data_IF_877219510751
#
_entry.id   IF_877219510751
#
_cell.length_a   1.000
_cell.length_b   1.000
_cell.length_c   1.000
_cell.angle_alpha   90.00
_cell.angle_beta   90.00
_cell.angle_gamma   90.00
#
_symmetry.space_group_name_H-M   'P 1'
#
loop_
_entity.id
_entity.type
_entity.pdbx_description
1 polymer ?
#
# COMPACT_ATOMS: atom_id res chain seq x y z
N UNK A 1 -10.86 -10.51 23.44
CA UNK A 1 -10.14 -10.26 21.78
C UNK A 1 -10.69 -8.49 21.25
N UNK A 2 -9.50 -8.04 20.45
CA UNK A 2 -9.70 -7.21 19.90
C UNK A 2 -9.86 -7.20 18.87
N UNK A 3 -10.77 -6.33 18.12
CA UNK A 3 -11.18 -6.02 16.79
C UNK A 3 -9.83 -5.95 15.49
N UNK A 4 -8.95 -5.21 16.08
CA UNK A 4 -7.36 -5.61 14.98
C UNK A 4 -7.08 -6.73 15.33
N UNK A 5 -6.92 -7.60 16.27
CA UNK A 5 -6.49 -9.04 16.22
C UNK A 5 -7.36 -10.03 15.27
N UNK A 6 -8.43 -9.48 14.72
CA UNK A 6 -9.27 -10.58 14.22
C UNK A 6 -8.79 -9.65 12.90
N UNK A 7 -8.86 -8.93 12.39
CA UNK A 7 -8.73 -7.93 11.33
C UNK A 7 -7.27 -7.45 11.02
N UNK A 8 -6.54 -8.50 11.02
CA UNK A 8 -5.09 -8.47 11.29
C UNK A 8 -4.46 -8.51 9.16
N UNK A 9 -3.79 -7.52 8.83
CA UNK A 9 -3.33 -7.84 7.30
C UNK A 9 -2.52 -8.92 7.11
N UNK A 10 -3.18 -9.46 5.63
CA UNK A 10 -1.97 -10.77 5.00
C UNK A 10 -2.21 -10.31 3.83
N UNK A 11 -1.48 -9.05 3.39
CA UNK A 11 -1.17 -9.03 2.51
C UNK A 11 -0.01 -9.76 1.75
N UNK A 12 -0.45 -10.74 0.73
CA UNK A 12 1.12 -10.96 0.46
C UNK A 12 0.67 -11.75 -0.88
N UNK A 13 2.42 -11.89 -1.56
CA UNK A 13 2.22 -12.39 -2.93
C UNK A 13 2.04 -13.99 -2.88
N UNK A 14 1.11 -14.70 -3.67
CA UNK A 14 0.95 -16.03 -3.96
C UNK A 14 1.87 -17.06 -3.68
N UNK A 15 3.01 -17.06 -3.88
CA UNK A 15 4.29 -17.29 -3.99
C UNK A 15 4.87 -17.48 -2.71
N UNK A 16 4.46 -16.70 -1.86
CA UNK A 16 4.62 -16.57 -0.51
C UNK A 16 3.72 -17.48 0.60
N UNK A 17 2.61 -18.34 -0.04
CA UNK A 17 2.41 -19.34 0.42
C UNK A 17 2.88 -21.24 -0.24
N UNK A 18 3.26 -20.64 -1.01
CA UNK A 18 4.07 -22.01 -2.27
C UNK A 18 5.42 -21.89 -1.36
N UNK A 19 6.11 -20.81 -0.84
CA UNK A 19 7.45 -21.19 -0.11
C UNK A 19 7.60 -19.86 0.56
N UNK A 20 6.87 -20.57 2.12
CA UNK A 20 6.80 -20.25 3.24
C UNK A 20 8.41 -19.10 3.38
N UNK A 21 9.84 -19.67 3.64
CA UNK A 21 11.34 -19.31 3.22
C UNK A 21 10.81 -17.60 2.95
N UNK A 22 10.10 -17.41 2.09
CA UNK A 22 10.17 -16.25 0.76
C UNK A 22 9.29 -15.11 1.32
N UNK A 23 8.30 -15.73 2.19
CA UNK A 23 7.21 -14.74 2.69
C UNK A 23 7.70 -13.44 3.33
N UNK A 24 8.48 -13.40 4.18
CA UNK A 24 9.36 -12.22 4.92
C UNK A 24 9.38 -11.23 3.70
N UNK A 25 9.96 -11.28 2.36
CA UNK A 25 10.13 -10.45 1.28
C UNK A 25 9.28 -10.29 0.26
N UNK A 26 7.75 -10.95 0.78
CA UNK A 26 6.83 -11.32 -0.40
C UNK A 26 5.78 -11.04 0.49
N UNK A 27 5.75 -10.41 1.67
CA UNK A 27 4.61 -10.12 2.53
C UNK A 27 4.86 -8.77 2.94
N UNK A 28 3.76 -7.60 2.77
CA UNK A 28 3.04 -6.51 3.82
C UNK A 28 3.51 -6.96 5.23
N UNK A 29 3.92 -5.72 6.55
CA UNK A 29 3.43 -6.28 7.51
C UNK A 29 2.21 -6.61 8.05
N UNK A 30 1.60 -7.83 9.01
CA UNK A 30 0.64 -8.20 9.84
C UNK A 30 -0.01 -6.92 10.63
N UNK A 31 -0.10 -5.68 9.79
CA UNK A 31 -0.61 -4.69 10.87
C UNK A 31 -2.03 -5.10 10.84
N UNK A 32 -2.55 -4.71 12.15
CA UNK A 32 -3.80 -4.38 13.05
C UNK A 32 -4.65 -3.51 12.15
N UNK A 33 -5.77 -3.92 11.69
CA UNK A 33 -6.40 -2.58 10.61
C UNK A 33 -7.59 -2.34 11.32
N UNK A 34 -8.45 -0.93 11.39
CA UNK A 34 -9.63 -0.95 11.59
C UNK A 34 -10.26 -0.72 10.75
N UNK A 35 -11.34 -0.83 10.65
CA UNK A 35 -12.91 -0.76 9.33
C UNK A 35 -12.71 -1.95 9.23
N UNK A 36 -13.92 -2.58 8.57
CA UNK A 36 -14.97 -3.60 7.58
C UNK A 36 -15.05 -3.46 6.35
N UNK A 37 -16.18 -4.88 6.02
CA UNK A 37 -16.57 -4.58 4.65
C UNK A 37 -17.74 -3.30 4.30
N UNK A 38 -18.45 -3.09 5.63
CA UNK A 38 -19.94 -2.14 5.55
C UNK A 38 -19.22 -1.02 6.13
N UNK A 39 -17.91 -1.03 6.45
CA UNK A 39 -17.46 1.11 7.13
C UNK A 39 -17.05 1.49 5.46
N UNK A 40 -16.95 3.01 6.23
CA UNK A 40 -16.68 4.07 4.74
C UNK A 40 -15.14 3.23 4.64
N UNK A 41 -14.14 3.14 5.38
CA UNK A 41 -12.83 2.24 5.83
C UNK A 41 -12.91 0.96 5.80
N UNK A 42 -13.11 0.52 3.75
CA UNK A 42 -13.50 -1.11 3.39
C UNK A 42 -11.99 -1.81 3.97
N UNK A 43 -11.99 -2.51 5.14
CA UNK A 43 -10.42 -3.43 5.42
C UNK A 43 -10.54 -4.23 6.09
N UNK A 44 -10.28 -5.32 5.08
CA UNK A 44 -10.25 -6.88 5.85
C UNK A 44 -9.16 -7.12 5.67
N UNK A 45 -8.92 -8.72 6.47
CA UNK A 45 -7.46 -9.42 6.46
C UNK A 45 -6.79 -9.48 4.91
N UNK A 46 -7.55 -9.74 4.04
CA UNK A 46 -6.93 -10.40 2.70
C UNK A 46 -7.86 -9.38 1.52
N UNK A 47 -8.72 -8.38 1.78
CA UNK A 47 -9.05 -7.18 0.94
C UNK A 47 -9.55 -5.85 1.79
N UNK A 48 -10.03 -5.15 0.43
CA UNK A 48 -9.60 -3.74 1.43
C UNK A 48 -9.21 -2.75 0.13
N UNK A 49 -9.30 -1.05 0.34
CA UNK A 49 -8.96 -0.39 -0.60
C UNK A 49 -7.36 -0.71 -1.34
N UNK A 50 -7.52 -0.50 -2.32
CA UNK A 50 -6.31 -0.32 -3.24
C UNK A 50 -5.81 0.93 -3.24
N UNK A 51 -6.21 2.00 -3.09
CA UNK A 51 -6.25 3.61 -3.19
C UNK A 51 -6.83 4.49 -2.50
N UNK A 52 -6.45 5.14 -1.63
CA UNK A 52 -7.07 6.35 -1.62
C UNK A 52 -6.60 7.70 -1.82
N UNK A 53 -7.38 8.34 -3.08
CA UNK A 53 -7.29 9.55 -3.43
C UNK A 53 -8.07 10.67 -3.66
N UNK A 54 -7.56 11.93 -3.50
CA UNK A 54 -8.28 13.09 -3.33
C UNK A 54 -7.75 14.12 -3.81
N UNK A 55 -8.86 15.24 -5.53
CA UNK A 55 -7.94 15.53 -5.56
C UNK A 55 -8.87 16.36 -6.59
N UNK A 56 -8.57 17.72 -6.28
CA UNK A 56 -9.72 19.14 -7.44
C UNK A 56 -8.92 19.19 -8.76
N UNK A 57 -9.52 19.52 -9.71
CA UNK A 57 -8.93 20.00 -10.60
C UNK A 57 -8.33 21.09 -11.12
N UNK A 58 -7.32 21.09 -11.62
CA UNK A 58 -6.24 22.35 -11.48
C UNK A 58 -5.64 22.95 -10.32
N UNK A 59 -5.74 21.73 -9.33
CA UNK A 59 -4.92 22.11 -7.56
C UNK A 59 -4.66 20.55 -7.55
N UNK A 60 -4.28 20.10 -8.20
CA UNK A 60 -3.10 18.72 -8.10
C UNK A 60 -1.93 18.86 -7.29
N UNK A 61 -1.65 19.86 -6.66
CA UNK A 61 -0.44 19.99 -5.68
C UNK A 61 -1.44 19.78 -4.61
N UNK A 62 -2.77 20.18 -4.15
CA UNK A 62 -2.90 19.75 -2.70
C UNK A 62 -3.76 18.67 -2.86
N UNK A 63 -3.63 17.25 -4.43
CA UNK A 63 -4.21 16.39 -3.96
C UNK A 63 -3.47 15.63 -3.07
N UNK A 64 -4.33 14.26 -2.53
CA UNK A 64 -3.28 13.44 -1.87
C UNK A 64 -3.60 12.31 -2.27
N UNK A 65 -2.52 11.12 -1.77
CA UNK A 65 -2.89 9.57 -2.42
C UNK A 65 -1.52 8.87 -1.30
N UNK A 66 -2.55 7.53 -1.21
CA UNK A 66 -1.84 6.54 -0.85
C UNK A 66 -2.36 5.18 -1.20
N UNK A 67 -1.51 3.86 -1.05
CA UNK A 67 -1.55 2.81 -1.14
C UNK A 67 -1.53 1.80 -0.24
N UNK A 68 -2.13 0.42 -0.39
CA UNK A 68 -0.96 -0.25 0.49
C UNK A 68 0.23 -1.15 0.08
N UNK A 69 0.36 -0.94 -1.12
CA UNK A 69 1.89 -1.17 -1.44
C UNK A 69 2.11 -0.07 -2.09
N UNK A 70 3.87 0.18 -2.32
CA UNK A 70 4.57 0.77 -3.46
C UNK A 70 4.03 0.54 -4.60
N UNK A 71 4.80 1.88 -5.52
CA UNK A 71 4.92 1.63 -6.76
C UNK A 71 5.43 0.98 -7.69
N UNK A 72 6.51 -0.28 -6.73
CA UNK A 72 7.08 -1.41 -7.38
C UNK A 72 6.02 -2.65 -6.89
N UNK A 73 6.13 -3.42 -8.04
CA UNK A 73 5.45 -4.81 -7.96
C UNK A 73 6.81 -5.76 -7.69
N UNK A 74 7.85 -5.15 -7.78
CA UNK A 74 9.25 -6.16 -7.69
C UNK A 74 10.05 -6.12 -6.26
N UNK A 75 9.90 -7.26 -5.22
CA UNK A 75 9.93 -7.50 -4.02
C UNK A 75 11.08 -6.90 -3.42
N UNK A 76 12.64 -7.26 -4.18
CA UNK A 76 13.70 -6.77 -3.77
C UNK A 76 13.67 -4.68 -4.13
N UNK A 77 12.86 -4.20 -4.19
CA UNK A 77 12.63 -2.94 -4.94
C UNK A 77 12.42 -2.03 -3.82
N UNK A 78 13.08 -0.75 -3.21
CA UNK A 78 12.93 -0.22 -1.97
C UNK A 78 11.66 0.56 -2.21
N UNK A 79 11.04 0.66 -3.20
CA UNK A 79 9.38 0.98 -3.29
C UNK A 79 8.07 -0.33 -3.80
N UNK A 80 8.72 -1.71 -3.15
CA UNK A 80 7.80 -2.35 -2.70
C UNK A 80 6.71 -1.89 -1.94
N UNK A 81 7.14 -1.73 -0.85
CA UNK A 81 6.16 -1.46 0.34
C UNK A 81 5.87 0.13 0.83
N UNK A 82 6.92 0.69 -0.12
CA UNK A 82 6.90 2.08 0.13
C UNK A 82 5.60 2.88 0.73
N UNK A 83 5.84 3.64 1.31
CA UNK A 83 3.82 3.91 1.81
C UNK A 83 3.15 3.32 2.51
N UNK A 84 3.74 1.96 2.56
CA UNK A 84 2.14 0.80 3.35
C UNK A 84 2.11 1.44 4.83
N UNK A 85 2.69 1.48 5.90
CA UNK A 85 3.49 2.35 7.22
C UNK A 85 1.99 3.75 6.99
N UNK A 86 1.86 5.06 6.21
CA UNK A 86 1.37 6.11 5.68
C UNK A 86 -0.30 5.37 5.48
N UNK A 87 -0.70 4.36 4.54
CA UNK A 87 -1.88 3.86 4.66
C UNK A 87 -2.26 3.56 5.38
N UNK A 88 -1.43 2.43 6.26
CA UNK A 88 -2.06 1.82 7.72
C UNK A 88 -2.78 2.43 8.60
N UNK A 89 -1.99 3.86 8.79
CA UNK A 89 -2.53 5.26 9.42
C UNK A 89 -2.97 6.19 8.98
N UNK A 90 -3.34 5.46 7.93
CA UNK A 90 -4.25 6.86 6.84
C UNK A 90 -3.93 8.60 7.23
N UNK A 91 -2.51 8.15 6.50
CA UNK A 91 -1.82 9.52 6.91
C UNK A 91 -2.28 10.64 5.68
N UNK A 92 -2.35 11.49 5.28
CA UNK A 92 -2.50 12.48 3.80
C UNK A 92 -0.73 12.46 3.23
N UNK A 93 -0.64 12.22 2.26
CA UNK A 93 0.73 11.98 1.16
C UNK A 93 0.27 12.67 -0.05
N UNK A 94 1.56 13.65 -0.08
CA UNK A 94 1.01 14.10 -1.27
C UNK A 94 0.58 13.56 -3.10
N UNK A 95 -0.34 13.64 -3.51
CA UNK A 95 -0.62 12.85 -4.85
C UNK A 95 0.90 13.23 -5.92
N UNK A 96 0.96 14.34 -5.84
CA UNK A 96 2.35 14.58 -6.90
C UNK A 96 3.43 14.19 -6.32
N UNK A 97 4.11 13.15 -7.33
CA UNK A 97 6.29 12.96 -6.97
C UNK A 97 6.58 13.53 -6.48
N UNK A 98 7.59 13.85 -5.81
CA UNK A 98 8.76 14.43 -5.57
C UNK A 98 9.78 14.45 -6.80
N UNK A 99 10.83 15.21 -6.53
CA UNK A 99 11.57 15.18 -7.73
C UNK A 99 12.05 13.83 -8.02
N UNK A 100 12.28 13.95 -9.75
CA UNK A 100 13.07 12.40 -10.02
C UNK A 100 14.19 12.10 -9.28
N UNK A 101 14.29 10.87 -9.14
CA UNK A 101 15.21 10.10 -8.44
C UNK A 101 15.97 9.41 -10.05
N UNK A 102 15.17 8.89 -10.67
CA UNK A 102 15.18 7.86 -11.95
C UNK A 102 15.06 8.09 -12.86
N UNK A 103 16.18 8.50 -14.34
CA UNK A 103 15.80 8.28 -15.46
C UNK A 103 15.93 7.70 -16.80
N UNK A 104 15.16 7.04 -17.36
CA UNK A 104 15.20 6.07 -18.05
C UNK A 104 15.07 6.80 -19.74
N UNK A 105 16.40 6.45 -20.30
CA UNK A 105 15.96 6.57 -21.73
C UNK A 105 16.47 5.53 -22.37
N UNK A 106 15.14 5.33 -23.73
CA UNK A 106 14.96 4.57 -24.44
C UNK A 106 15.76 4.61 -25.43
N UNK A 107 16.59 3.60 -26.05
CA UNK A 107 16.93 4.18 -27.34
C UNK A 107 16.48 2.83 -28.08
N UNK A 108 16.13 2.92 -29.66
CA UNK A 108 15.73 2.11 -30.43
C UNK A 108 16.98 1.26 -30.54
#
# INVERSE_FOLDING_TARGET
ATWGARNTARIAHPLGAALPWLRPFLAAPADMLPGDSNMPRVAGPGFGQSERMTVSPGKEEQGVFNMPGGQSGHPLSPYFLAGHADWVRGRTVPLLPGPAQHTLTLTP
#
